data_IF_320139281852
#
_entry.id   IF_320139281852
#
_cell.length_a   1.000
_cell.length_b   1.000
_cell.length_c   1.000
_cell.angle_alpha   90.00
_cell.angle_beta   90.00
_cell.angle_gamma   90.00
#
_symmetry.space_group_name_H-M   'P 1'
#
loop_
_entity.id
_entity.type
_entity.pdbx_description
1 polymer ?
#
# COMPACT_ATOMS: atom_id res chain seq x y z
N UNK A 1 -1.24 -3.17 -21.59
CA UNK A 1 -1.02 -3.67 -19.91
C UNK A 1 0.12 -2.99 -19.93
N UNK A 2 0.04 -1.96 -18.89
CA UNK A 2 1.89 -1.20 -18.23
C UNK A 2 2.12 -1.65 -17.17
N UNK A 3 3.17 -2.64 -16.97
CA UNK A 3 3.56 -2.89 -16.17
C UNK A 3 4.64 -2.31 -15.33
N UNK A 4 4.16 -1.58 -14.24
CA UNK A 4 4.58 -0.56 -13.30
C UNK A 4 6.14 -1.82 -12.62
N UNK A 5 6.62 -1.59 -12.84
CA UNK A 5 8.27 -2.03 -11.97
C UNK A 5 8.11 -1.94 -10.36
N UNK A 6 7.86 -2.59 -9.35
CA UNK A 6 7.67 -2.03 -8.31
C UNK A 6 8.35 -3.47 -7.66
N UNK A 7 9.44 -3.20 -6.28
CA UNK A 7 9.94 -4.77 -5.28
C UNK A 7 8.68 -5.14 -4.97
N UNK A 8 7.81 -4.54 -4.29
CA UNK A 8 6.84 -4.96 -3.33
C UNK A 8 5.70 -4.61 -3.27
N UNK A 9 4.38 -5.15 -4.03
CA UNK A 9 3.10 -4.69 -4.12
C UNK A 9 2.25 -5.27 -2.88
N UNK A 10 1.54 -4.19 -2.54
CA UNK A 10 0.78 -4.39 -1.12
C UNK A 10 -0.78 -4.46 -1.88
N UNK A 11 -1.50 -5.26 -1.47
CA UNK A 11 -3.12 -5.10 -1.85
C UNK A 11 -4.15 -4.77 -1.14
N UNK A 12 -4.54 -4.08 -0.92
CA UNK A 12 -5.09 -3.40 0.30
C UNK A 12 -4.78 -2.10 1.18
N UNK A 13 -5.26 -1.38 1.14
CA UNK A 13 -4.41 0.15 1.58
C UNK A 13 -4.92 0.31 3.29
N UNK A 14 -5.87 -0.27 3.31
CA UNK A 14 -6.74 -0.54 5.20
C UNK A 14 -5.30 0.12 6.28
N UNK A 15 -5.88 -0.02 7.63
CA UNK A 15 -5.20 0.16 8.91
C UNK A 15 -3.67 -0.94 8.81
N UNK A 16 -3.40 -2.48 8.24
CA UNK A 16 -2.55 -3.07 8.36
C UNK A 16 -1.83 -2.85 7.00
N UNK A 17 -2.36 -2.54 5.86
CA UNK A 17 -1.80 -2.57 4.33
C UNK A 17 -1.02 -1.46 4.65
N UNK A 18 -1.48 0.22 5.04
CA UNK A 18 -0.80 1.46 5.32
C UNK A 18 0.62 1.18 6.16
N UNK A 19 -0.01 0.19 7.58
CA UNK A 19 1.37 0.15 8.40
C UNK A 19 2.69 -0.63 7.65
N UNK A 20 1.84 -1.50 6.97
CA UNK A 20 2.97 -2.75 6.52
C UNK A 20 3.77 -1.37 5.12
N UNK A 21 2.80 -0.53 4.35
CA UNK A 21 3.90 -0.10 3.73
C UNK A 21 4.87 1.09 4.10
N UNK A 22 4.62 1.62 5.16
CA UNK A 22 5.16 2.67 5.91
C UNK A 22 6.33 1.91 6.33
N UNK A 23 5.86 1.12 7.12
CA UNK A 23 7.48 -0.14 7.41
C UNK A 23 7.98 -0.22 6.51
N UNK A 24 7.85 -1.22 5.12
CA UNK A 24 8.77 -1.17 4.47
C UNK A 24 9.37 -0.29 3.58
N UNK A 25 9.23 0.94 3.49
CA UNK A 25 9.57 2.11 3.36
C UNK A 25 10.41 2.55 4.10
N UNK A 26 10.54 2.79 5.30
CA UNK A 26 11.44 3.15 6.29
C UNK A 26 12.28 2.17 6.05
N UNK A 27 12.14 1.12 5.89
CA UNK A 27 13.51 0.13 5.53
C UNK A 27 14.35 0.32 4.68
N UNK A 28 14.02 0.90 3.33
CA UNK A 28 14.66 1.07 2.42
C UNK A 28 13.54 0.57 0.52
N UNK A 29 12.39 -0.14 1.35
CA UNK A 29 12.43 -0.99 0.05
C UNK A 29 11.23 0.24 -0.98
N UNK A 30 11.44 -0.17 -2.10
CA UNK A 30 10.33 0.30 -3.12
C UNK A 30 8.96 0.08 -2.89
N UNK A 31 7.99 0.25 -2.36
CA UNK A 31 6.42 -0.76 -2.26
C UNK A 31 5.85 -0.01 -3.17
N UNK A 32 4.68 -0.87 -3.85
CA UNK A 32 3.18 -0.05 -4.53
C UNK A 32 2.32 -0.41 -3.99
N UNK A 33 1.45 0.21 -3.54
CA UNK A 33 0.04 -0.10 -2.77
C UNK A 33 -1.11 0.14 -3.57
N UNK A 34 -2.00 -0.91 -4.14
CA UNK A 34 -2.68 -1.23 -4.76
C UNK A 34 -4.41 -1.18 -3.97
N UNK A 35 -5.04 -0.07 -4.11
CA UNK A 35 -6.23 0.32 -3.55
C UNK A 35 -7.40 0.23 -4.32
N UNK A 36 -8.33 -0.62 -3.97
CA UNK A 36 -9.85 -0.35 -4.53
C UNK A 36 -10.55 1.38 -4.14
N UNK A 37 -10.64 1.90 -4.81
CA UNK A 37 -11.15 3.20 -4.42
C UNK A 37 -12.59 3.63 -3.56
N UNK A 38 -12.41 2.69 -2.44
CA UNK A 38 -13.46 2.57 -1.18
C UNK A 38 -12.35 2.69 -0.03
N UNK A 39 -12.16 4.31 0.50
CA UNK A 39 -11.28 4.70 1.18
C UNK A 39 -12.49 3.97 2.12
N UNK A 40 -12.29 3.17 3.36
CA UNK A 40 -12.93 3.11 4.44
C UNK A 40 -12.61 4.26 5.64
N UNK A 41 -13.42 5.31 5.26
CA UNK A 41 -13.77 6.46 6.59
C UNK A 41 -13.58 6.17 7.54
N UNK A 42 -12.65 6.05 9.06
CA UNK A 42 -12.70 6.06 10.00
C UNK A 42 -14.11 6.29 10.68
N UNK A 43 -14.75 5.83 10.66
CA UNK A 43 -15.85 5.89 11.22
C UNK A 43 -15.86 6.96 12.78
N UNK A 44 -16.56 8.31 12.74
CA UNK A 44 -16.08 8.65 13.99
C UNK A 44 -17.30 8.99 14.88
#
# INVERSE_FOLDING_TARGET
>A
MTNQPTEIAIVGGGMVGGALALGLAQHGFSVTVIEHARTCTVYR
#
